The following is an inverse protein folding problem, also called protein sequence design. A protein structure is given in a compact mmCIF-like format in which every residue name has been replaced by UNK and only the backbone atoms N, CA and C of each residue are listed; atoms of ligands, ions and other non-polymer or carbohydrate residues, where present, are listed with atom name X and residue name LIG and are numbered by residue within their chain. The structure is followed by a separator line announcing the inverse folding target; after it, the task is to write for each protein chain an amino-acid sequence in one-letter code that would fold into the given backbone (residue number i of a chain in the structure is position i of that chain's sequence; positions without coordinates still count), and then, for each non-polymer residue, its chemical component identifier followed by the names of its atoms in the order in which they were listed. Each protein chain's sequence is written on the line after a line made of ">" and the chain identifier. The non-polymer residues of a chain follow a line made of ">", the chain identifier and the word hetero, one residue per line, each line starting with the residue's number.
data_IF_377739606886
#
_entry.id   IF_377739606886
#
_cell.length_a   1.000
_cell.length_b   1.000
_cell.length_c   1.000
_cell.angle_alpha   90.00
_cell.angle_beta   90.00
_cell.angle_gamma   90.00
#
_symmetry.space_group_name_H-M   'P 1'
#
loop_
_entity.id
_entity.type
_entity.pdbx_description
1 polymer ?
#
# COMPACT_ATOMS: atom_id res chain seq x y z
N UNK A 1 14.48 34.54 -49.38
CA UNK A 1 14.22 32.93 -48.59
C UNK A 1 14.12 33.08 -46.86
N UNK A 2 13.67 32.67 -46.56
CA UNK A 2 13.50 32.97 -45.22
C UNK A 2 12.15 33.97 -44.35
N UNK A 3 10.91 33.51 -45.35
CA UNK A 3 10.14 34.06 -44.58
C UNK A 3 8.89 32.67 -44.27
N UNK A 4 8.86 31.96 -45.63
CA UNK A 4 7.96 30.62 -44.82
C UNK A 4 8.32 29.47 -44.58
N UNK A 5 9.68 29.50 -44.05
CA UNK A 5 10.05 28.62 -42.78
C UNK A 5 9.94 28.95 -41.54
N UNK A 6 9.32 30.14 -41.33
CA UNK A 6 8.97 30.74 -39.97
C UNK A 6 7.67 30.05 -39.84
N UNK A 7 6.15 30.24 -41.03
CA UNK A 7 5.64 30.08 -40.86
C UNK A 7 5.33 28.15 -40.35
N UNK A 8 6.00 27.40 -41.24
CA UNK A 8 5.96 26.13 -40.97
C UNK A 8 6.28 25.80 -39.76
N UNK A 9 7.21 26.81 -39.17
CA UNK A 9 7.80 26.26 -37.32
C UNK A 9 6.63 26.56 -36.39
N UNK A 10 5.88 27.46 -36.55
CA UNK A 10 4.72 27.99 -35.99
C UNK A 10 3.58 27.48 -36.19
N UNK A 11 3.10 26.70 -37.50
CA UNK A 11 1.85 25.67 -37.77
C UNK A 11 2.29 24.27 -37.15
N UNK A 12 3.42 23.87 -36.80
CA UNK A 12 4.18 22.38 -36.02
C UNK A 12 3.80 22.59 -34.51
N UNK A 13 3.95 23.95 -34.42
CA UNK A 13 3.81 24.32 -32.99
C UNK A 13 2.70 24.35 -32.35
N UNK A 14 1.74 24.93 -33.07
CA UNK A 14 0.43 24.88 -32.91
C UNK A 14 -0.28 23.47 -32.92
N UNK A 15 0.18 22.93 -33.65
CA UNK A 15 -0.56 21.15 -34.09
C UNK A 15 -0.21 20.32 -32.67
N UNK A 16 1.60 20.51 -32.47
CA UNK A 16 1.71 19.84 -31.39
C UNK A 16 1.15 20.26 -30.20
N UNK A 17 0.89 21.78 -29.25
CA UNK A 17 -0.01 22.87 -28.57
C UNK A 17 -1.83 22.14 -28.69
N UNK A 18 -2.35 21.65 -29.57
CA UNK A 18 -3.65 21.41 -29.88
C UNK A 18 -3.65 19.93 -29.77
N UNK A 19 -2.85 18.90 -30.06
CA UNK A 19 -2.62 17.66 -29.86
C UNK A 19 -2.43 17.25 -28.45
N UNK A 20 -1.91 17.98 -27.50
CA UNK A 20 -1.30 17.89 -26.30
C UNK A 20 -1.91 18.14 -25.88
N UNK A 21 -3.33 19.30 -25.89
CA UNK A 21 -4.14 20.08 -25.14
C UNK A 21 -5.39 18.90 -25.34
N UNK A 22 -5.92 18.30 -26.84
CA UNK A 22 -7.13 17.21 -26.98
C UNK A 22 -6.47 15.87 -26.15
N UNK A 23 -5.11 15.28 -26.14
CA UNK A 23 -4.36 14.42 -24.84
C UNK A 23 -5.11 14.43 -23.72
N UNK A 24 -4.70 15.57 -23.10
CA UNK A 24 -5.08 16.44 -21.92
C UNK A 24 -6.56 16.03 -21.64
N UNK A 25 -7.01 16.34 -22.71
CA UNK A 25 -8.62 16.79 -21.93
C UNK A 25 -9.33 14.91 -22.45
N UNK A 26 -8.83 14.57 -23.58
CA UNK A 26 -8.93 12.89 -23.40
C UNK A 26 -8.43 11.93 -22.60
N UNK A 27 -7.80 12.22 -21.92
CA UNK A 27 -7.26 11.75 -20.52
C UNK A 27 -8.66 12.47 -19.34
N UNK A 28 -9.15 13.68 -19.25
CA UNK A 28 -10.06 14.26 -18.07
C UNK A 28 -11.60 13.52 -18.82
N UNK A 29 -11.54 13.04 -19.57
CA UNK A 29 -12.94 12.63 -20.42
C UNK A 29 -13.35 11.29 -20.50
N UNK A 30 -12.40 10.02 -19.85
CA UNK A 30 -12.84 9.12 -19.31
C UNK A 30 -13.46 8.65 -17.91
N UNK A 31 -15.18 8.42 -18.67
CA UNK A 31 -15.96 8.20 -17.97
C UNK A 31 -15.75 6.63 -17.44
N UNK A 32 -15.13 6.37 -16.60
CA UNK A 32 -15.82 5.26 -15.43
C UNK A 32 -15.22 5.32 -14.38
N UNK A 33 -15.37 6.39 -13.48
CA UNK A 33 -14.76 6.38 -12.32
C UNK A 33 -15.25 5.05 -11.14
N UNK A 34 -16.63 4.67 -11.74
CA UNK A 34 -17.10 3.43 -10.77
C UNK A 34 -15.95 2.23 -10.76
N UNK A 35 -15.72 2.17 -11.98
CA UNK A 35 -15.08 0.66 -12.46
C UNK A 35 -13.56 1.00 -11.99
N UNK A 36 -13.15 1.98 -11.99
CA UNK A 36 -11.30 1.78 -11.68
C UNK A 36 -11.55 2.05 -10.37
N UNK A 37 -12.55 2.40 -9.29
CA UNK A 37 -12.72 2.01 -8.24
C UNK A 37 -13.14 0.58 -7.68
N UNK A 38 -13.95 -0.11 -8.35
CA UNK A 38 -14.50 -1.09 -8.34
C UNK A 38 -13.33 -2.21 -8.90
N UNK A 39 -12.36 -1.78 -9.85
CA UNK A 39 -11.54 -2.59 -9.74
C UNK A 39 -9.97 -2.47 -9.23
N UNK A 40 -10.01 -1.27 -8.13
CA UNK A 40 -9.05 -1.23 -7.27
C UNK A 40 -9.57 -2.39 -6.11
N UNK A 41 -10.96 -2.34 -6.13
CA UNK A 41 -11.03 -3.13 -4.75
C UNK A 41 -11.47 -4.23 -5.56
N UNK A 42 -11.88 -4.86 -6.72
CA UNK A 42 -11.51 -6.36 -7.48
C UNK A 42 -9.68 -6.80 -7.71
N UNK A 43 -9.33 -5.93 -7.54
CA UNK A 43 -7.70 -6.09 -7.35
C UNK A 43 -7.38 -6.49 -5.73
N UNK A 44 -8.41 -5.69 -4.87
CA UNK A 44 -8.05 -6.16 -3.17
C UNK A 44 -8.19 -7.66 -3.43
N UNK A 45 -9.07 -8.12 -4.17
CA UNK A 45 -9.91 -9.91 -4.07
C UNK A 45 -8.49 -10.68 -5.09
N UNK A 46 -8.56 -10.04 -6.26
CA UNK A 46 -7.50 -10.87 -7.46
C UNK A 46 -6.05 -10.40 -6.94
N UNK A 47 -5.67 -9.44 -6.18
CA UNK A 47 -3.71 -9.31 -6.41
C UNK A 47 -3.50 -10.05 -4.69
N UNK A 48 -3.91 -11.59 -4.23
CA UNK A 48 -3.64 -12.25 -3.51
C UNK A 48 -1.95 -12.78 -3.57
N UNK A 49 -1.50 -12.81 -5.09
CA UNK A 49 -0.83 -13.14 -5.41
C UNK A 49 0.18 -12.30 -5.86
N UNK A 50 0.76 -12.23 -4.12
CA UNK A 50 2.12 -12.30 -4.42
C UNK A 50 2.97 -13.82 -4.06
N UNK A 51 2.93 -14.20 -5.31
CA UNK A 51 3.71 -16.00 -5.44
C UNK A 51 5.22 -15.76 -4.50
N UNK A 52 5.11 -17.05 -3.66
CA UNK A 52 6.72 -16.63 -2.68
C UNK A 52 7.73 -16.79 -3.97
N UNK A 53 8.37 -15.82 -4.17
CA UNK A 53 9.84 -15.86 -5.07
C UNK A 53 10.60 -17.27 -4.61
N UNK A 54 10.76 -17.84 -5.69
CA UNK A 54 11.51 -19.09 -5.39
C UNK A 54 12.99 -18.89 -4.79
N UNK A 55 13.33 -17.83 -3.77
CA UNK A 55 14.42 -17.49 -3.64
C UNK A 55 14.27 -17.26 -2.21
N UNK A 56 13.05 -17.40 -1.74
CA UNK A 56 13.62 -17.05 -0.12
C UNK A 56 13.56 -18.46 0.82
N UNK A 57 15.35 -18.36 1.02
CA UNK A 57 15.62 -18.44 2.30
C UNK A 57 15.33 -18.21 3.37
N UNK A 58 14.49 -19.07 4.25
CA UNK A 58 14.28 -18.70 5.59
C UNK A 58 13.67 -17.56 5.99
N UNK A 59 12.42 -17.00 5.41
CA UNK A 59 12.14 -15.92 5.69
C UNK A 59 11.39 -16.36 7.61
N UNK A 60 11.84 -15.50 8.43
CA UNK A 60 11.50 -15.66 9.27
C UNK A 60 9.88 -15.33 9.95
N UNK A 61 9.51 -15.66 10.87
CA UNK A 61 7.74 -15.25 11.31
C UNK A 61 8.29 -14.29 11.81
N UNK A 62 6.85 -13.23 11.64
CA UNK A 62 6.65 -12.04 12.70
C UNK A 62 6.95 -11.84 13.96
N UNK A 63 7.44 -12.62 14.53
CA UNK A 63 8.55 -13.16 16.20
C UNK A 63 8.87 -11.87 16.57
N UNK A 64 9.36 -10.66 15.95
CA UNK A 64 9.81 -9.44 16.42
C UNK A 64 9.34 -8.48 16.10
N UNK A 65 7.93 -8.25 15.64
CA UNK A 65 7.41 -7.09 15.63
C UNK A 65 6.79 -6.64 17.00
N UNK A 66 7.04 -5.57 17.44
CA UNK A 66 6.34 -5.15 18.61
C UNK A 66 4.98 -4.57 18.36
N UNK A 67 4.14 -4.91 19.32
CA UNK A 67 2.89 -4.35 19.09
C UNK A 67 2.76 -2.75 18.29
N UNK A 68 3.44 -1.77 18.74
CA UNK A 68 3.46 -0.80 18.40
C UNK A 68 3.77 -0.53 16.96
N UNK A 69 4.95 -1.40 16.78
CA UNK A 69 5.61 -1.30 15.57
C UNK A 69 5.12 -2.31 14.29
N UNK A 70 3.52 -3.22 14.46
CA UNK A 70 3.01 -3.72 14.06
C UNK A 70 1.83 -2.50 13.48
N UNK A 71 1.54 -1.74 14.55
CA UNK A 71 0.16 -0.53 14.29
C UNK A 71 0.76 0.35 13.67
N UNK A 72 2.04 0.61 13.68
CA UNK A 72 3.03 1.85 12.78
C UNK A 72 2.86 1.51 11.80
N UNK A 73 3.00 0.11 11.39
CA UNK A 73 3.62 -0.72 9.80
C UNK A 73 1.65 -0.27 9.82
N UNK A 74 0.53 -0.72 10.15
CA UNK A 74 -0.57 -1.12 9.83
C UNK A 74 -0.99 0.68 9.36
N UNK A 75 -0.88 1.54 10.31
CA UNK A 75 -0.87 3.02 10.06
C UNK A 75 -0.04 3.42 8.65
N UNK A 76 0.49 3.04 8.37
CA UNK A 76 1.71 3.73 7.23
C UNK A 76 1.11 3.32 5.95
N UNK A 77 0.98 2.00 6.05
CA UNK A 77 -0.14 1.34 4.80
C UNK A 77 -1.87 2.16 5.13
N UNK A 78 -2.46 2.37 5.47
CA UNK A 78 -3.81 3.04 5.72
C UNK A 78 -3.72 4.33 5.21
N UNK A 79 -2.70 5.55 5.56
CA UNK A 79 -2.40 6.86 5.34
C UNK A 79 -2.19 6.26 3.54
N UNK A 80 -1.34 5.50 2.97
CA UNK A 80 -1.18 5.42 1.77
C UNK A 80 -2.56 5.34 1.19
N UNK A 81 -2.79 4.43 1.72
CA UNK A 81 -4.37 3.76 0.56
C UNK A 81 -5.27 4.82 0.80
N UNK A 82 -5.54 5.41 2.40
CA UNK A 82 -6.41 6.60 2.02
C UNK A 82 -6.04 7.80 1.07
N UNK A 83 -4.92 7.97 0.87
CA UNK A 83 -4.33 9.27 0.24
C UNK A 83 -4.43 8.52 -1.51
N UNK A 84 -4.99 7.28 -1.48
CA UNK A 84 -5.11 6.81 -2.52
C UNK A 84 -6.56 6.85 -3.28
N UNK A 85 -7.15 6.25 -2.69
CA UNK A 85 -8.78 6.19 -2.50
C UNK A 85 -9.39 7.50 -2.42
N UNK A 86 -8.86 8.52 -1.75
CA UNK A 86 -8.98 9.45 -1.72
C UNK A 86 -8.84 10.71 -3.22
N UNK A 87 -8.17 10.09 -3.64
CA UNK A 87 -8.16 10.89 -5.08
C UNK A 87 -8.94 10.13 -5.79
N UNK A 88 -9.63 8.98 -6.41
CA UNK A 88 -10.93 8.68 -6.81
C UNK A 88 -12.18 8.70 -6.39
N UNK A 89 -11.91 9.05 -5.07
CA UNK A 89 -13.87 8.79 -4.36
C UNK A 89 -14.33 10.63 -4.79
N UNK A 90 -15.38 10.26 -5.69
CA UNK A 90 -16.16 11.95 -5.97
C UNK A 90 -16.88 11.93 -4.77
N UNK A 91 -17.49 10.91 -3.86
CA UNK A 91 -18.43 11.34 -2.66
C UNK A 91 -17.51 11.77 -1.65
N UNK A 92 -17.44 12.77 -1.19
CA UNK A 92 -17.21 13.55 0.37
C UNK A 92 -17.51 12.82 1.29
N UNK A 93 -18.56 12.16 1.59
CA UNK A 93 -19.06 11.05 3.06
C UNK A 93 -18.38 9.75 3.02
N UNK A 94 -17.40 9.31 1.48
CA UNK A 94 -16.45 8.21 1.66
C UNK A 94 -15.33 8.76 1.87
N UNK A 95 -15.13 9.94 1.90
CA UNK A 95 -13.74 10.62 2.20
C UNK A 95 -12.72 10.14 3.16
N UNK A 96 -12.29 9.15 3.51
CA UNK A 96 -11.21 8.54 4.45
C UNK A 96 -10.00 9.29 5.48
N UNK A 97 -9.95 9.17 6.34
CA UNK A 97 -9.45 10.36 7.15
C UNK A 97 -8.75 8.55 8.10
N UNK A 98 -7.34 9.21 8.78
CA UNK A 98 -6.51 8.34 9.30
C UNK A 98 -6.03 9.01 10.54
N UNK A 99 -6.38 8.65 11.69
CA UNK A 99 -5.87 8.97 12.62
C UNK A 99 -4.83 8.39 13.50
N UNK A 100 -3.34 8.62 13.48
CA UNK A 100 -3.07 7.60 14.20
C UNK A 100 -2.94 7.45 15.40
N UNK A 101 -2.16 6.04 15.75
CA UNK A 101 -2.49 5.95 17.06
C UNK A 101 -1.63 6.81 18.28
N UNK A 102 -2.54 7.17 18.91
CA UNK A 102 -1.78 7.80 20.35
C UNK A 102 -1.76 6.66 21.82
N UNK A 103 -0.96 6.32 22.37
CA UNK A 103 -1.04 5.69 23.72
C UNK A 103 -1.14 6.86 24.63
N UNK A 104 -2.68 6.76 25.65
CA UNK A 104 -2.29 7.47 26.69
C UNK A 104 -1.69 7.36 28.34
N UNK A 105 -0.24 8.27 28.21
CA UNK A 105 0.61 8.14 28.98
C UNK A 105 0.37 7.54 30.43
N UNK A 106 0.72 6.76 30.66
CA UNK A 106 1.18 6.54 32.18
C UNK A 106 -0.63 6.81 32.83
N UNK A 107 -1.43 7.28 32.41
CA UNK A 107 -2.12 7.39 33.77
C UNK A 107 -3.52 6.38 33.72
N UNK A 108 -3.44 5.74 32.86
CA UNK A 108 -4.28 4.72 32.76
C UNK A 108 -3.76 3.27 32.81
N UNK A 109 -4.48 2.17 33.73
CA UNK A 109 -3.61 0.79 34.12
C UNK A 109 -3.90 -0.14 32.75
N UNK A 110 -4.94 0.11 31.78
CA UNK A 110 -5.13 -0.29 30.56
C UNK A 110 -4.44 0.66 29.70
N UNK A 111 -3.10 0.43 29.04
CA UNK A 111 -2.11 1.06 28.18
C UNK A 111 -2.38 0.77 26.99
N UNK A 112 -3.41 0.94 26.48
CA UNK A 112 -3.97 0.37 24.94
C UNK A 112 -3.37 1.35 23.94
N UNK A 113 -3.11 1.15 22.71
CA UNK A 113 -2.58 2.14 21.72
C UNK A 113 -3.66 2.32 20.73
N UNK A 114 -4.50 3.15 20.30
CA UNK A 114 -5.33 3.81 19.56
C UNK A 114 -5.49 4.20 18.79
N UNK A 115 -5.69 3.90 17.36
CA UNK A 115 -6.00 4.85 16.25
C UNK A 115 -7.42 4.50 15.65
N UNK A 116 -7.61 5.38 14.98
CA UNK A 116 -8.99 5.39 13.94
C UNK A 116 -8.45 5.89 12.58
N UNK A 117 -9.74 5.03 12.17
CA UNK A 117 -10.09 5.61 10.44
C UNK A 117 -11.73 5.75 9.70
N UNK A 118 -11.68 6.62 9.83
CA UNK A 118 -13.11 7.01 10.17
C UNK A 118 -12.97 8.17 8.32
N UNK A 119 -14.80 7.70 8.19
CA UNK A 119 -15.50 8.96 7.18
C UNK A 119 -16.75 9.22 7.12
N UNK A 120 -17.69 10.00 7.10
CA UNK A 120 -18.71 10.53 7.36
C UNK A 120 -19.83 9.56 7.77
N UNK A 121 -19.33 8.39 7.50
CA UNK A 121 -20.67 7.17 7.43
C UNK A 121 -19.97 6.09 8.93
N UNK A 122 -19.31 5.84 8.67
CA UNK A 122 -18.28 5.22 9.48
C UNK A 122 -16.78 5.32 10.42
N UNK A 123 -16.95 4.97 11.30
CA UNK A 123 -15.20 4.75 12.03
C UNK A 123 -14.96 3.28 12.07
N UNK A 124 -13.36 3.14 11.98
CA UNK A 124 -12.76 2.01 12.54
C UNK A 124 -12.39 2.63 13.57
N UNK A 125 -12.13 1.34 14.47
CA UNK A 125 -11.08 2.03 15.60
C UNK A 125 -10.03 0.92 15.50
N UNK A 126 -9.03 1.08 15.76
CA UNK A 126 -8.02 0.20 15.68
C UNK A 126 -7.54 0.06 17.32
N UNK A 127 -7.76 -1.29 18.08
CA UNK A 127 -6.92 -0.67 19.68
C UNK A 127 -5.97 -2.10 19.86
N UNK A 128 -4.68 -1.76 20.07
CA UNK A 128 -3.44 -2.63 20.51
C UNK A 128 -3.21 -2.67 21.98
N UNK A 129 -3.41 -3.67 22.71
CA UNK A 129 -2.47 -4.02 23.64
C UNK A 129 -1.54 -4.88 23.56
N UNK A 130 -0.66 -5.34 24.67
CA UNK A 130 0.56 -5.90 24.51
C UNK A 130 0.36 -7.27 23.83
N UNK A 131 -0.90 -7.96 24.18
CA UNK A 131 -0.54 -9.59 23.32
C UNK A 131 -1.92 -9.25 22.21
N UNK A 132 -2.66 -8.70 21.90
CA UNK A 132 -3.86 -8.38 20.98
C UNK A 132 -3.52 -7.07 20.49
N UNK A 133 -4.07 -6.97 18.94
CA UNK A 133 -4.69 -6.02 18.00
C UNK A 133 -6.44 -6.27 17.39
N UNK A 134 -7.06 -4.96 17.93
CA UNK A 134 -8.44 -5.47 17.86
C UNK A 134 -9.62 -4.59 16.50
N UNK A 135 -10.04 -4.64 15.47
CA UNK A 135 -10.62 -3.74 14.96
C UNK A 135 -11.92 -4.20 14.98
N UNK A 136 -12.84 -2.81 15.35
CA UNK A 136 -14.08 -2.66 15.72
C UNK A 136 -14.63 -1.64 15.12
N UNK A 137 -15.72 -1.57 14.27
CA UNK A 137 -16.21 -0.30 13.53
C UNK A 137 -17.03 0.11 14.95
N UNK A 138 -16.86 1.68 14.42
CA UNK A 138 -17.70 2.44 15.35
C UNK A 138 -18.79 3.37 14.97
N UNK A 139 -19.99 3.70 15.00
CA UNK A 139 -20.36 4.95 14.28
C UNK A 139 -20.13 6.21 14.37
N UNK A 140 -19.75 7.35 13.59
CA UNK A 140 -19.04 8.33 13.86
C UNK A 140 -19.43 8.81 15.60
N UNK A 141 -20.31 9.38 15.48
CA UNK A 141 -20.73 9.98 16.79
C UNK A 141 -20.48 9.41 17.63
N UNK A 142 -19.50 8.21 17.82
CA UNK A 142 -19.21 7.31 19.49
C UNK A 142 -17.57 7.45 19.08
N UNK A 143 -16.71 8.38 18.07
CA UNK A 143 -15.73 8.00 17.66
C UNK A 143 -14.70 8.64 18.63
N UNK A 144 -15.32 9.78 19.13
CA UNK A 144 -14.79 10.50 20.27
C UNK A 144 -15.66 10.37 21.30
N UNK A 145 -16.30 10.03 22.32
CA UNK A 145 -16.88 9.17 23.72
C UNK A 145 -16.32 8.54 24.21
N UNK A 146 -15.96 8.02 25.70
CA UNK A 146 -15.61 7.72 26.20
C UNK A 146 -15.94 6.29 26.05
N UNK A 147 -14.62 5.01 26.03
CA UNK A 147 -15.37 3.81 25.84
C UNK A 147 -16.47 2.76 26.47
N UNK A 148 -17.06 3.77 28.07
CA UNK A 148 -18.34 3.44 28.58
C UNK A 148 -19.46 3.91 27.78
N UNK A 149 -19.22 4.81 27.22
CA UNK A 149 -20.72 5.10 26.46
C UNK A 149 -20.62 4.22 24.57
N UNK A 150 -19.56 4.00 24.34
CA UNK A 150 -19.68 3.21 23.11
C UNK A 150 -20.37 2.32 22.77
N UNK A 151 -21.03 1.83 21.94
CA UNK A 151 -21.78 0.69 21.82
C UNK A 151 -21.11 -0.53 21.79
N UNK A 152 -21.37 -1.54 22.40
CA UNK A 152 -20.36 -2.98 22.08
C UNK A 152 -20.65 -3.62 20.74
N UNK A 153 -19.73 -3.00 20.07
CA UNK A 153 -19.76 -3.72 18.48
C UNK A 153 -18.48 -4.58 18.55
N UNK A 154 -18.94 -6.07 18.28
CA UNK A 154 -17.55 -6.61 18.37
C UNK A 154 -16.45 -6.23 17.50
N UNK A 155 -15.23 -6.84 17.82
CA UNK A 155 -13.85 -6.52 16.46
C UNK A 155 -14.08 -7.62 15.54
N UNK A 156 -14.36 -6.99 14.04
CA UNK A 156 -14.37 -8.18 13.29
C UNK A 156 -13.06 -9.05 12.76
N UNK A 157 -12.58 -8.28 13.20
CA UNK A 157 -10.32 -8.82 13.16
C UNK A 157 -9.98 -8.79 14.92
N UNK A 158 -9.07 -9.93 14.98
CA UNK A 158 -8.31 -9.85 15.81
C UNK A 158 -6.91 -10.35 15.39
N UNK A 159 -5.68 -9.92 15.60
CA UNK A 159 -4.48 -10.49 15.79
C UNK A 159 -4.27 -10.63 17.11
N UNK A 160 -3.55 -11.56 17.36
CA UNK A 160 -3.05 -12.02 19.07
C UNK A 160 -1.81 -12.86 18.63
N UNK A 161 -0.67 -12.52 19.39
CA UNK A 161 0.45 -13.06 19.97
C UNK A 161 0.41 -14.80 19.90
N UNK A 162 0.59 -15.43 19.42
CA UNK A 162 0.66 -17.33 19.65
C UNK A 162 1.68 -17.83 19.72
N UNK A 163 2.24 -19.06 20.35
CA UNK A 163 2.94 -19.96 20.26
C UNK A 163 3.39 -20.55 18.87
N UNK A 164 4.05 -20.48 18.28
CA UNK A 164 4.66 -21.54 17.16
C UNK A 164 5.89 -22.28 16.91
N UNK A 165 5.71 -23.47 16.52
CA UNK A 165 7.32 -24.06 16.29
C UNK A 165 7.96 -23.21 16.35
N UNK A 166 8.07 -21.92 15.86
CA UNK A 166 9.29 -21.23 15.68
C UNK A 166 8.96 -19.91 16.72
N UNK A 167 8.65 -19.79 17.45
CA UNK A 167 8.62 -18.93 18.82
C UNK A 167 7.06 -17.90 19.12
N UNK A 168 6.94 -17.17 19.46
CA UNK A 168 5.61 -16.25 19.66
C UNK A 168 5.89 -15.44 18.25
N UNK A 169 4.72 -15.84 17.97
CA UNK A 169 4.80 -14.76 16.41
C UNK A 169 3.27 -14.32 16.52
N UNK A 170 3.15 -12.58 15.59
CA UNK A 170 1.36 -12.66 15.43
C UNK A 170 1.08 -13.17 14.03
N UNK A 171 -0.59 -13.46 15.08
CA UNK A 171 -1.54 -14.35 14.37
C UNK A 171 -2.85 -14.36 14.06
N UNK A 172 -3.60 -14.49 12.75
CA UNK A 172 -4.45 -14.24 12.91
C UNK A 172 -5.93 -15.23 12.29
N UNK A 173 -6.46 -15.02 12.77
CA UNK A 173 -7.66 -16.86 13.10
C UNK A 173 -6.65 -17.87 12.91
N UNK A 174 -5.99 -18.10 13.95
CA UNK A 174 -5.03 -18.63 14.17
C UNK A 174 -3.61 -19.17 13.35
N UNK A 175 -3.95 -18.75 12.83
CA UNK A 175 -2.73 -18.73 11.42
C UNK A 175 -1.64 -17.80 11.73
N UNK A 176 -0.45 -18.18 11.51
CA UNK A 176 0.78 -16.88 11.66
C UNK A 176 0.98 -16.12 10.42
N UNK A 177 1.24 -15.00 10.68
CA UNK A 177 0.98 -13.96 10.03
C UNK A 177 2.79 -14.09 9.74
N UNK A 178 2.77 -13.47 8.17
CA UNK A 178 4.20 -13.42 8.00
C UNK A 178 4.04 -11.71 7.44
N UNK A 179 5.68 -11.14 7.23
CA UNK A 179 6.14 -10.01 7.26
C UNK A 179 5.53 -9.48 5.69
N UNK A 180 4.93 -10.32 4.55
CA UNK A 180 4.80 -10.56 3.61
C UNK A 180 3.25 -10.03 3.04
N UNK A 181 2.70 -10.37 4.35
CA UNK A 181 1.08 -10.80 4.70
C UNK A 181 0.53 -9.51 5.11
N UNK A 182 1.61 -8.77 6.02
CA UNK A 182 1.24 -7.83 6.59
C UNK A 182 0.65 -6.64 6.03
N UNK A 183 0.79 -5.93 4.45
CA UNK A 183 0.37 -4.74 3.63
C UNK A 183 -1.17 -5.70 2.67
N UNK A 184 -0.74 -6.89 2.38
CA UNK A 184 -2.13 -7.60 2.00
C UNK A 184 -3.04 -7.36 3.17
N UNK A 185 -2.96 -7.42 4.37
CA UNK A 185 -3.47 -7.79 5.67
C UNK A 185 -4.42 -6.17 6.22
N UNK A 186 -3.58 -5.54 6.09
CA UNK A 186 -3.60 -4.11 5.64
C UNK A 186 -4.57 -3.60 4.77
N UNK A 187 -4.32 -3.61 3.15
CA UNK A 187 -5.40 -3.54 2.47
C UNK A 187 -6.85 -3.96 2.51
N UNK A 188 -7.14 -5.43 2.84
CA UNK A 188 -8.22 -6.16 2.95
C UNK A 188 -8.90 -5.25 4.01
N UNK A 189 -8.41 -5.09 5.51
CA UNK A 189 -8.99 -4.50 6.05
C UNK A 189 -9.34 -3.05 6.25
N UNK A 190 -8.69 -2.30 5.24
CA UNK A 190 -9.18 -0.73 4.71
C UNK A 190 -10.39 -1.09 3.79
N UNK A 191 -10.35 -2.12 3.02
CA UNK A 191 -11.14 -2.22 1.79
C UNK A 191 -12.51 -2.68 2.70
N UNK A 192 -12.23 -3.16 3.89
CA UNK A 192 -13.92 -3.58 4.43
C UNK A 192 -14.39 -2.08 4.92
N UNK A 193 -13.92 -1.40 5.15
CA UNK A 193 -14.43 0.00 6.06
C UNK A 193 -14.93 0.70 4.42
N UNK A 194 -14.37 0.70 3.56
CA UNK A 194 -14.62 1.25 2.31
C UNK A 194 -16.19 0.44 1.90
N UNK A 195 -16.44 -0.28 2.13
CA UNK A 195 -17.44 -1.68 2.02
C UNK A 195 -18.45 -1.53 3.00
N UNK A 196 -18.16 -1.59 4.43
CA UNK A 196 -19.25 -1.54 5.44
C UNK A 196 -19.93 -0.16 5.28
N UNK A 197 -18.72 1.23 4.91
CA UNK A 197 -19.51 2.30 4.29
C UNK A 197 -20.57 2.90 3.41
N UNK A 198 -20.31 1.98 2.46
CA UNK A 198 -21.18 1.75 0.76
C UNK A 198 -22.56 0.92 1.30
N UNK A 199 -22.42 -0.12 2.24
CA UNK A 199 -23.40 -1.00 2.59
C UNK A 199 -23.69 -2.27 1.93
N UNK A 200 -22.15 -2.27 1.57
CA UNK A 200 -21.87 -3.94 0.97
C UNK A 200 -22.16 -4.60 1.64
N UNK A 201 -21.25 -4.76 2.45
CA UNK A 201 -21.16 -5.70 3.71
C UNK A 201 -21.57 -4.82 5.13
N UNK A 202 -22.09 -5.73 6.11
CA UNK A 202 -22.59 -5.60 7.91
C UNK A 202 -20.94 -5.26 8.71
N UNK A 203 -21.12 -3.99 9.40
CA UNK A 203 -19.97 -4.08 10.17
C UNK A 203 -19.61 -5.52 11.12
N UNK A 204 -20.61 -6.63 11.24
CA UNK A 204 -20.38 -7.42 12.49
C UNK A 204 -19.55 -8.54 11.82
N UNK A 205 -20.06 -8.49 10.30
CA UNK A 205 -19.00 -10.07 10.00
C UNK A 205 -17.56 -10.23 9.89
N UNK A 206 -17.46 -11.04 10.46
CA UNK A 206 -15.55 -11.44 10.57
C UNK A 206 -14.91 -11.78 9.19
N UNK A 207 -13.67 -10.80 9.07
CA UNK A 207 -13.01 -10.89 8.07
C UNK A 207 -12.14 -12.02 8.09
N UNK A 208 -12.57 -13.06 6.95
CA UNK A 208 -11.95 -14.67 6.64
C UNK A 208 -10.17 -13.77 6.38
N UNK A 209 -9.40 -13.77 6.93
CA UNK A 209 -7.72 -14.06 6.67
C UNK A 209 -7.14 -15.47 5.94
N UNK A 210 -7.75 -15.53 4.73
CA UNK A 210 -6.91 -16.88 3.93
C UNK A 210 -6.06 -16.19 3.12
N UNK A 211 -5.02 -16.17 3.57
CA UNK A 211 -3.29 -15.65 3.00
C UNK A 211 -3.15 -16.99 1.73
N UNK A 212 -3.84 -17.71 1.63
CA UNK A 212 -3.70 -18.96 0.56
C UNK A 212 -4.83 -19.52 -0.02
N UNK A 213 -5.93 -19.77 0.02
CA UNK A 213 -7.18 -20.32 -0.06
C UNK A 213 -8.31 -19.94 -0.97
N UNK A 214 -8.23 -18.59 -1.95
CA UNK A 214 -9.46 -18.43 -2.43
C UNK A 214 -9.26 -18.38 -3.74
N UNK A 215 -7.96 -19.45 -4.54
CA UNK A 215 -8.41 -19.75 -5.90
C UNK A 215 -8.33 -20.94 -6.24
N UNK A 216 -8.88 -21.68 -5.24
CA UNK A 216 -9.11 -23.31 -5.07
C UNK A 216 -10.84 -23.84 -5.19
N UNK A 217 -11.55 -22.95 -5.04
CA UNK A 217 -13.22 -23.45 -4.56
C UNK A 217 -13.71 -22.50 -5.82
N UNK A 218 -13.43 -21.82 -6.62
CA UNK A 218 -14.33 -20.99 -7.18
C UNK A 218 -14.01 -21.48 -8.81
N UNK A 219 -12.95 -22.30 -8.80
CA UNK A 219 -12.62 -22.60 -10.46
C UNK A 219 -13.15 -24.18 -10.88
N UNK A 220 -13.93 -24.67 -10.48
CA UNK A 220 -15.00 -26.21 -10.21
C UNK A 220 -15.87 -26.27 -11.17
N UNK A 221 -16.56 -25.58 -11.28
CA UNK A 221 -17.77 -25.26 -12.31
C UNK A 221 -17.57 -24.18 -13.73
N UNK A 222 -16.70 -23.73 -13.85
CA UNK A 222 -17.00 -22.91 -15.24
C UNK A 222 -15.69 -23.11 -16.30
N UNK A 223 -16.27 -24.11 -17.17
CA UNK A 223 -14.89 -24.32 -18.10
C UNK A 223 -14.23 -23.01 -18.71
N UNK A 224 -13.19 -22.97 -19.00
CA UNK A 224 -12.25 -22.57 -19.69
C UNK A 224 -12.29 -20.91 -20.46
N UNK A 225 -11.37 -20.10 -19.73
CA UNK A 225 -10.22 -19.45 -20.81
C UNK A 225 -9.25 -19.51 -19.79
N UNK A 226 -7.92 -19.61 -20.23
CA UNK A 226 -6.71 -19.43 -19.63
C UNK A 226 -6.18 -18.09 -19.39
N UNK A 227 -5.42 -17.66 -18.18
CA UNK A 227 -5.43 -16.67 -17.45
C UNK A 227 -3.95 -16.15 -18.91
N UNK A 228 -3.58 -15.18 -18.98
CA UNK A 228 -2.11 -14.66 -19.62
C UNK A 228 -1.23 -15.32 -19.00
N UNK A 229 -0.36 -16.17 -19.84
CA UNK A 229 1.07 -15.95 -18.92
C UNK A 229 1.71 -14.77 -19.40
N UNK A 230 2.02 -14.45 -18.20
CA UNK A 230 2.74 -13.28 -18.57
C UNK A 230 4.00 -13.88 -19.10
N UNK A 231 4.65 -13.39 -20.38
CA UNK A 231 6.03 -13.78 -21.39
C UNK A 231 7.25 -13.88 -20.15
N UNK A 232 8.17 -14.40 -20.03
CA UNK A 232 8.92 -14.34 -19.34
C UNK A 232 10.00 -12.39 -19.47
N UNK A 233 9.78 -12.34 -20.87
CA UNK A 233 10.22 -10.53 -21.23
C UNK A 233 9.65 -9.71 -20.13
N UNK A 234 8.54 -9.99 -19.78
CA UNK A 234 7.62 -9.19 -18.89
C UNK A 234 7.63 -9.30 -17.18
N UNK A 235 8.18 -9.97 -17.20
CA UNK A 235 8.98 -10.49 -15.75
C UNK A 235 9.92 -9.83 -15.67
N UNK A 236 10.68 -9.85 -16.70
CA UNK A 236 12.53 -9.16 -16.19
C UNK A 236 12.02 -7.81 -16.16
N UNK A 237 11.42 -7.43 -17.69
CA UNK A 237 11.02 -5.79 -17.40
C UNK A 237 10.28 -5.14 -15.97
N UNK A 238 9.29 -6.13 -15.58
CA UNK A 238 9.15 -5.57 -13.77
C UNK A 238 9.82 -5.75 -13.00
N UNK A 239 10.79 -6.55 -12.83
CA UNK A 239 11.83 -6.94 -12.00
C UNK A 239 12.97 -5.88 -12.10
N UNK A 240 13.52 -5.15 -13.32
CA UNK A 240 13.96 -3.95 -13.37
C UNK A 240 13.28 -3.03 -12.78
N UNK A 241 12.50 -2.97 -12.90
CA UNK A 241 11.43 -1.60 -12.60
C UNK A 241 11.52 -0.93 -11.46
N UNK A 242 11.04 -2.86 -10.06
CA UNK A 242 10.86 -2.60 -8.67
C UNK A 242 12.53 -2.43 -8.64
N UNK A 243 13.83 -2.94 -9.05
CA UNK A 243 14.87 -2.56 -8.65
C UNK A 243 15.22 -1.03 -8.81
N UNK A 244 14.86 -0.22 -9.81
CA UNK A 244 15.13 0.76 -9.89
C UNK A 244 14.24 1.88 -8.70
N UNK A 245 13.03 1.13 -8.33
CA UNK A 245 12.29 1.93 -7.47
C UNK A 245 12.88 2.36 -6.07
N UNK A 246 13.35 1.24 -5.95
CA UNK A 246 13.78 0.61 -4.43
C UNK A 246 15.33 0.97 -4.76
N UNK A 247 16.03 1.69 -5.58
CA UNK A 247 17.14 2.51 -5.95
C UNK A 247 16.86 3.83 -5.45
N UNK A 248 15.95 4.38 -6.21
CA UNK A 248 15.25 6.03 -5.48
C UNK A 248 14.78 5.67 -4.29
N UNK A 249 14.22 5.22 -3.95
CA UNK A 249 13.89 5.21 -2.38
C UNK A 249 14.70 5.66 -1.79
N UNK A 250 15.81 4.31 -1.68
CA UNK A 250 17.31 4.58 -1.11
C UNK A 250 18.09 5.77 -1.16
N UNK A 251 18.01 6.38 -2.36
CA UNK A 251 18.74 7.81 -2.72
C UNK A 251 18.03 8.52 -1.33
N UNK A 252 16.76 8.72 -1.92
CA UNK A 252 15.61 9.73 -0.83
C UNK A 252 16.19 9.67 0.69
N UNK A 253 16.15 8.10 1.02
CA UNK A 253 16.68 8.03 2.51
C UNK A 253 17.62 8.42 2.89
N UNK A 254 18.78 8.21 1.86
CA UNK A 254 19.85 8.31 2.45
C UNK A 254 19.96 10.61 2.50
N UNK A 255 19.74 11.01 1.62
CA UNK A 255 19.67 12.56 1.86
C UNK A 255 18.78 13.18 2.78
N UNK A 256 17.98 12.44 3.37
CA UNK A 256 17.08 12.69 4.92
C UNK A 256 17.93 12.19 5.56
N UNK A 257 18.26 11.16 5.74
CA UNK A 257 19.78 10.88 7.00
C UNK A 257 21.04 11.90 6.78
N UNK A 258 21.08 12.24 5.56
CA UNK A 258 22.29 13.15 5.80
C UNK A 258 22.31 14.52 5.97
N UNK A 259 20.91 15.22 5.70
CA UNK A 259 20.68 16.54 5.75
C UNK A 259 20.16 16.24 7.56
N UNK A 260 19.73 15.30 8.37
CA UNK A 260 19.70 14.94 9.74
C UNK A 260 20.73 14.94 10.11
N UNK A 261 21.57 14.21 10.08
CA UNK A 261 23.27 14.47 10.61
C UNK A 261 24.13 15.56 10.33
N UNK A 262 24.14 16.64 9.02
CA UNK A 262 24.49 17.42 8.93
C UNK A 262 23.81 18.84 10.03
N UNK A 263 22.65 18.44 11.12
CA UNK A 263 21.90 19.32 11.64
C UNK A 263 22.87 18.72 13.03
N UNK A 264 22.87 17.73 13.58
CA UNK A 264 23.87 16.94 14.83
C UNK A 264 24.98 16.68 14.91
N UNK A 265 25.64 16.28 13.87
CA UNK A 265 27.07 15.52 13.91
C UNK A 265 28.14 16.11 13.20
N UNK A 266 27.87 17.32 12.99
CA UNK A 266 28.69 17.86 11.87
C UNK A 266 29.31 17.45 10.43
N UNK A 267 30.53 17.49 9.80
CA UNK A 267 30.60 16.81 8.25
C UNK A 267 31.02 15.64 8.29
N UNK A 268 31.47 14.98 9.17
CA UNK A 268 32.13 14.13 9.19
C UNK A 268 31.51 12.88 9.67
N UNK A 269 30.39 12.85 10.41
CA UNK A 269 29.08 12.16 9.79
C UNK A 269 28.30 11.92 8.48
N UNK A 270 28.55 13.21 7.85
CA UNK A 270 27.95 13.16 6.21
C UNK A 270 28.42 12.59 4.99
N UNK A 271 29.93 12.20 5.71
CA UNK A 271 30.80 11.91 4.44
C UNK A 271 30.49 10.37 4.39
N UNK A 272 30.28 9.66 4.87
CA UNK A 272 30.17 8.06 4.82
C UNK A 272 28.56 7.73 4.06
N UNK A 273 27.48 8.83 4.74
CA UNK A 273 26.09 9.01 4.17
C UNK A 273 26.39 9.05 2.63
N UNK A 274 27.31 10.55 2.26
CA UNK A 274 27.18 10.85 1.11
C UNK A 274 28.11 9.74 0.30
N UNK A 275 28.71 8.83 0.80
CA UNK A 275 29.48 7.72 -0.20
C UNK A 275 28.71 6.74 -0.58
N UNK A 276 27.60 6.63 0.39
CA UNK A 276 27.10 5.45 0.04
C UNK A 276 25.74 6.31 -0.93
N UNK A 277 25.24 7.37 -0.93
CA UNK A 277 24.36 8.17 -1.95
C UNK A 277 24.89 7.44 -3.45
N UNK A 278 26.39 7.95 -3.53
CA UNK A 278 27.09 8.38 -4.87
C UNK A 278 26.74 6.87 -5.13
N UNK A 279 27.49 5.48 -4.42
CA UNK A 279 27.65 4.22 -4.86
C UNK A 279 25.96 3.90 -5.34
N UNK A 280 24.82 4.46 -4.79
CA UNK A 280 23.40 4.16 -5.05
C UNK A 280 22.81 5.02 -6.44
N UNK A 281 23.77 6.46 -6.74
CA UNK A 281 23.36 6.61 -7.81
C UNK A 281 23.94 5.99 -8.93
N UNK A 282 25.40 5.49 -8.83
CA UNK A 282 25.95 5.03 -9.99
C UNK A 282 25.37 3.43 -10.23
N UNK A 283 25.09 2.59 -8.89
CA UNK A 283 24.36 1.30 -9.08
C UNK A 283 22.50 2.05 -10.09
N UNK A 284 22.16 2.71 -9.87
CA UNK A 284 20.63 3.46 -10.42
C UNK A 284 21.14 3.45 -12.21
N UNK A 285 22.61 4.03 -12.48
CA UNK A 285 22.87 4.22 -13.98
C UNK A 285 23.00 2.72 -14.78
N UNK A 286 24.13 1.72 -13.91
CA UNK A 286 24.36 0.49 -14.49
C UNK A 286 22.92 -0.31 -14.86
N UNK A 287 21.92 0.20 -13.70
CA UNK A 287 20.66 -0.72 -13.97
C UNK A 287 19.74 -0.07 -15.07
N UNK A 288 19.80 1.71 -15.32
CA UNK A 288 19.14 1.95 -16.14
C UNK A 288 19.94 1.71 -17.84
N UNK A 289 21.37 1.72 -17.93
CA UNK A 289 22.24 0.71 -18.83
C UNK A 289 20.92 -0.81 -19.42
N UNK A 290 20.88 -1.61 -18.23
CA UNK A 290 21.06 -2.82 -18.72
C UNK A 290 19.30 -2.73 -19.04
N UNK A 291 18.11 -1.83 -18.66
CA UNK A 291 17.28 -1.53 -18.62
C UNK A 291 16.87 -1.08 -20.49
N UNK A 292 18.20 -0.33 -21.13
CA UNK A 292 17.96 0.23 -22.12
C UNK A 292 18.74 -1.28 -23.12
N UNK A 293 19.17 -1.72 -22.49
CA UNK A 293 19.85 -2.72 -23.67
C UNK A 293 18.58 -3.85 -23.46
N UNK A 294 17.91 -4.65 -22.60
CA UNK A 294 16.87 -5.19 -22.40
C UNK A 294 15.76 -4.76 -23.58
N UNK A 295 15.37 -3.08 -23.34
CA UNK A 295 14.31 -2.70 -24.16
C UNK A 295 14.35 -2.90 -25.95
N UNK A 296 15.78 -2.86 -26.31
CA UNK A 296 16.85 -2.80 -27.55
C UNK A 296 16.41 -4.11 -27.88
N UNK A 297 16.98 -5.28 -26.70
CA UNK A 297 16.83 -6.54 -27.26
C UNK A 297 15.29 -7.17 -27.77
N UNK A 298 14.51 -6.32 -27.34
CA UNK A 298 13.22 -6.71 -27.40
C UNK A 298 12.67 -6.10 -28.26
N UNK A 299 12.95 -4.82 -29.04
CA UNK A 299 12.63 -4.27 -30.19
C UNK A 299 13.18 -5.16 -31.82
N UNK A 300 14.52 -5.74 -31.28
CA UNK A 300 15.29 -5.97 -32.21
C UNK A 300 15.09 -7.35 -32.51
N UNK A 301 14.31 -8.22 -32.24
CA UNK A 301 13.64 -9.48 -32.63
C UNK A 301 12.48 -9.67 -33.58
#
# INVERSE_FOLDING_TARGET
>A
MNQEQGEVFNQIRRRQTEDLSRRILSSLNTSFVGDQTMAWLKNVNENVDSAPSATATLEDPLCQLSMVMLMDTLFDDFNRYAYQYNQTEENRAFVVTCMRPTGDGIKDPSNFYQGFLQNSVWGMCVRGDTKSVLFSFIPPKFLYEDEKNRPAIPAFVELSIQMFNEGPGWSVDGKPLRNSQISALSKKIFARLVRVSRGDVSETEPLKFDAVAEKAEEQSIAGGVAAPVQSPAETITFSLLAVMDAIDAEIVGLQQEGMKNMRSGGMDAVMPIMKRAEAMKALRESTASVAREWAKLLQGG
#
